data_IF_834821568071
#
_entry.id   IF_834821568071
#
_cell.length_a   1.000
_cell.length_b   1.000
_cell.length_c   1.000
_cell.angle_alpha   90.00
_cell.angle_beta   90.00
_cell.angle_gamma   90.00
#
_symmetry.space_group_name_H-M   'P 1'
#
loop_
_entity.id
_entity.type
_entity.pdbx_description
1 polymer ?
#
# COMPACT_ATOMS: atom_id res chain seq x y z
N UNK A 1 1.73 -49.48 -72.76
CA UNK A 1 1.53 -48.22 -71.93
C UNK A 1 1.02 -48.54 -70.56
N UNK A 2 1.11 -48.94 -69.88
CA UNK A 2 0.50 -48.87 -68.75
C UNK A 2 1.92 -48.95 -67.26
N UNK A 3 1.62 -47.85 -67.11
CA UNK A 3 3.22 -47.91 -65.73
C UNK A 3 2.87 -48.58 -64.75
N UNK A 4 3.38 -49.11 -63.84
CA UNK A 4 3.38 -49.65 -62.47
C UNK A 4 3.73 -48.51 -61.73
N UNK A 5 2.84 -48.21 -60.11
CA UNK A 5 3.40 -46.93 -59.70
C UNK A 5 3.16 -47.04 -57.97
N UNK A 6 3.84 -47.16 -57.32
CA UNK A 6 4.25 -48.04 -56.15
C UNK A 6 3.84 -46.56 -55.14
N UNK A 7 2.60 -47.07 -54.62
CA UNK A 7 2.33 -46.63 -53.24
C UNK A 7 2.91 -46.37 -52.26
N UNK A 8 3.65 -45.63 -51.54
CA UNK A 8 4.15 -45.93 -50.37
C UNK A 8 3.59 -45.31 -49.65
N UNK A 9 3.08 -46.05 -48.31
CA UNK A 9 2.36 -45.81 -47.08
C UNK A 9 3.31 -45.13 -46.31
N UNK A 10 3.00 -43.56 -46.66
CA UNK A 10 3.64 -43.05 -45.43
C UNK A 10 2.79 -42.64 -44.29
N UNK A 11 3.10 -43.04 -43.07
CA UNK A 11 3.01 -43.37 -41.59
C UNK A 11 3.03 -41.86 -41.30
N UNK A 12 1.65 -41.54 -40.98
CA UNK A 12 1.83 -39.95 -40.27
C UNK A 12 1.95 -40.64 -38.54
N UNK A 13 3.06 -40.21 -38.22
CA UNK A 13 3.52 -39.88 -36.51
C UNK A 13 2.92 -39.30 -36.40
N UNK A 14 1.51 -39.22 -35.74
CA UNK A 14 0.87 -38.91 -34.21
C UNK A 14 1.73 -38.43 -33.67
N UNK A 15 1.66 -36.68 -33.13
CA UNK A 15 2.57 -36.30 -32.44
C UNK A 15 2.19 -36.54 -31.13
N UNK A 16 3.24 -37.84 -29.90
CA UNK A 16 3.05 -37.78 -28.86
C UNK A 16 2.50 -36.96 -28.04
N UNK A 17 1.21 -36.45 -26.97
CA UNK A 17 0.52 -36.47 -26.21
C UNK A 17 1.86 -35.74 -25.33
N UNK A 18 1.74 -33.95 -25.77
CA UNK A 18 1.86 -33.24 -24.99
C UNK A 18 2.51 -33.47 -23.30
N UNK A 19 3.31 -33.41 -22.72
CA UNK A 19 3.38 -33.85 -21.30
C UNK A 19 2.81 -32.88 -20.51
N UNK A 20 1.97 -33.31 -20.18
CA UNK A 20 1.28 -32.15 -18.28
C UNK A 20 1.45 -32.53 -17.44
N UNK A 21 0.98 -31.51 -16.51
CA UNK A 21 1.01 -32.00 -15.40
C UNK A 21 2.10 -31.61 -14.57
N UNK A 22 2.38 -32.81 -13.35
CA UNK A 22 3.41 -33.73 -12.29
C UNK A 22 4.17 -33.83 -13.21
N UNK A 23 4.03 -34.73 -14.66
CA UNK A 23 4.85 -35.33 -15.92
C UNK A 23 5.85 -34.39 -16.24
N UNK A 24 5.14 -33.31 -16.94
CA UNK A 24 6.05 -32.13 -17.39
C UNK A 24 6.78 -31.00 -16.42
N UNK A 25 5.96 -30.65 -15.25
CA UNK A 25 7.08 -30.68 -14.37
C UNK A 25 8.32 -31.38 -13.86
N UNK A 26 8.18 -32.48 -13.70
CA UNK A 26 9.37 -33.25 -13.59
C UNK A 26 10.44 -33.01 -14.57
N UNK A 27 9.60 -33.31 -15.89
CA UNK A 27 10.93 -32.92 -17.48
C UNK A 27 11.60 -31.16 -16.72
N UNK A 28 10.85 -30.37 -16.63
CA UNK A 28 11.45 -29.09 -16.33
C UNK A 28 12.29 -29.16 -15.47
N UNK A 29 12.32 -29.88 -14.15
CA UNK A 29 13.32 -29.92 -13.16
C UNK A 29 14.75 -29.88 -13.49
N UNK A 30 15.07 -31.21 -14.62
CA UNK A 30 15.93 -31.34 -14.78
C UNK A 30 16.67 -30.49 -15.64
N UNK A 31 16.47 -29.37 -16.25
CA UNK A 31 16.91 -27.98 -16.47
C UNK A 31 17.08 -26.95 -16.15
N UNK A 32 16.53 -26.99 -14.78
CA UNK A 32 16.49 -26.05 -13.88
C UNK A 32 17.75 -25.53 -12.81
N UNK A 33 18.38 -24.38 -12.73
CA UNK A 33 19.32 -23.90 -12.09
C UNK A 33 18.87 -24.48 -10.43
N UNK A 34 20.03 -24.26 -9.82
CA UNK A 34 20.15 -23.96 -8.35
C UNK A 34 19.64 -22.64 -7.58
N UNK A 35 19.41 -22.15 -8.22
CA UNK A 35 19.43 -20.20 -7.99
C UNK A 35 17.90 -19.77 -7.56
N UNK A 36 18.15 -18.53 -7.24
CA UNK A 36 16.88 -17.90 -6.54
C UNK A 36 15.85 -17.39 -8.27
N UNK A 37 14.67 -17.24 -8.37
CA UNK A 37 14.30 -16.63 -9.28
C UNK A 37 12.51 -16.64 -9.55
N UNK A 38 11.93 -16.41 -10.02
CA UNK A 38 10.22 -16.19 -10.50
C UNK A 38 9.74 -17.78 -11.76
N UNK A 39 9.43 -18.52 -11.71
CA UNK A 39 8.67 -19.32 -12.26
C UNK A 39 7.31 -18.63 -12.55
N UNK A 40 6.63 -19.09 -13.97
CA UNK A 40 5.25 -19.15 -14.20
C UNK A 40 4.39 -20.23 -15.10
N UNK A 41 3.21 -20.37 -14.39
CA UNK A 41 2.74 -22.06 -14.95
C UNK A 41 1.64 -21.53 -15.91
N UNK A 42 1.44 -22.16 -16.91
CA UNK A 42 0.29 -21.63 -17.86
C UNK A 42 -0.74 -23.26 -18.54
N UNK A 43 -1.80 -22.96 -18.59
CA UNK A 43 -2.64 -23.75 -19.24
C UNK A 43 -2.42 -24.51 -20.59
N UNK A 44 -3.21 -24.89 -21.22
CA UNK A 44 -3.36 -25.69 -22.34
C UNK A 44 -3.46 -24.57 -23.44
N UNK A 45 -4.17 -23.69 -23.21
CA UNK A 45 -4.60 -22.46 -23.81
C UNK A 45 -3.63 -21.59 -23.66
N UNK A 46 -2.54 -21.09 -22.86
CA UNK A 46 -1.76 -20.26 -22.67
C UNK A 46 -2.08 -19.15 -21.65
N UNK A 47 -3.34 -19.37 -21.17
CA UNK A 47 -3.39 -18.69 -19.83
C UNK A 47 -2.59 -19.11 -18.73
N UNK A 48 -2.17 -17.87 -18.56
CA UNK A 48 -1.08 -17.70 -16.71
C UNK A 48 -2.16 -18.35 -15.83
N UNK A 49 -1.78 -19.65 -15.02
CA UNK A 49 -2.22 -20.09 -14.43
C UNK A 49 -1.94 -18.78 -13.12
N UNK A 50 -0.28 -19.73 -12.66
CA UNK A 50 0.32 -19.09 -11.29
C UNK A 50 1.57 -18.16 -11.41
N UNK A 51 1.65 -17.60 -11.02
CA UNK A 51 3.15 -17.00 -10.88
C UNK A 51 4.08 -17.15 -9.06
N UNK A 52 5.32 -17.94 -9.43
CA UNK A 52 6.16 -17.76 -7.78
C UNK A 52 7.19 -17.70 -7.86
N UNK A 53 7.84 -17.53 -6.56
CA UNK A 53 9.20 -17.28 -6.23
C UNK A 53 9.80 -17.91 -5.62
N UNK A 54 11.52 -18.54 -5.85
CA UNK A 54 11.80 -19.31 -5.32
C UNK A 54 13.60 -19.06 -4.69
N UNK A 55 13.79 -19.18 -3.53
CA UNK A 55 15.43 -19.16 -3.21
C UNK A 55 15.99 -20.28 -4.02
N UNK A 56 15.63 -21.46 -4.47
CA UNK A 56 16.20 -22.43 -5.52
C UNK A 56 14.72 -22.64 -6.30
N UNK A 57 14.86 -22.46 -7.63
CA UNK A 57 14.22 -22.56 -8.69
C UNK A 57 13.92 -24.25 -8.99
N UNK A 58 14.94 -25.19 -8.70
CA UNK A 58 15.48 -26.64 -9.09
C UNK A 58 14.25 -26.97 -7.70
N UNK A 59 14.74 -26.82 -6.52
CA UNK A 59 14.31 -27.10 -5.25
C UNK A 59 12.45 -27.00 -4.98
N UNK A 60 11.86 -25.80 -5.41
CA UNK A 60 10.60 -25.08 -5.21
C UNK A 60 9.71 -26.24 -6.87
N UNK A 61 10.53 -25.89 -7.62
CA UNK A 61 9.81 -26.42 -8.92
C UNK A 61 9.26 -28.02 -8.70
N UNK A 62 10.55 -29.03 -7.89
CA UNK A 62 10.31 -30.82 -7.74
C UNK A 62 9.15 -30.30 -6.50
N UNK A 63 9.19 -29.78 -6.29
CA UNK A 63 7.74 -29.89 -5.05
C UNK A 63 6.55 -29.99 -5.57
N UNK A 64 6.11 -29.58 -6.41
CA UNK A 64 5.28 -29.85 -7.17
C UNK A 64 5.22 -31.13 -8.10
N UNK A 65 6.06 -31.45 -8.65
CA UNK A 65 6.46 -33.32 -9.25
C UNK A 65 6.04 -34.09 -8.42
N UNK A 66 5.96 -34.06 -7.07
CA UNK A 66 5.09 -34.97 -5.92
C UNK A 66 4.02 -35.20 -6.37
N UNK A 67 3.84 -36.52 -6.27
CA UNK A 67 1.81 -36.79 -6.30
C UNK A 67 1.31 -36.64 -5.27
N UNK A 68 1.32 -35.87 -3.91
CA UNK A 68 1.07 -35.91 -3.45
C UNK A 68 1.56 -34.98 -2.05
N UNK A 69 0.56 -34.65 -0.93
CA UNK A 69 0.98 -33.32 -0.16
C UNK A 69 0.61 -31.58 -0.38
N UNK A 70 -0.12 -32.25 -1.65
CA UNK A 70 -0.50 -30.30 -2.38
C UNK A 70 -2.19 -30.47 -1.48
N UNK A 71 -2.43 -29.43 -1.60
CA UNK A 71 -3.98 -28.50 -0.94
C UNK A 71 -4.76 -28.72 -2.63
N UNK A 72 -5.81 -29.02 -2.65
CA UNK A 72 -7.28 -29.18 -3.50
C UNK A 72 -6.79 -28.01 -4.67
N UNK A 73 -5.90 -27.06 -4.20
CA UNK A 73 -5.97 -25.94 -5.45
C UNK A 73 -4.55 -26.47 -6.08
N UNK A 74 -3.35 -26.05 -5.06
CA UNK A 74 -2.20 -26.92 -5.74
C UNK A 74 -2.29 -27.89 -6.48
N UNK A 75 -2.74 -28.90 -6.55
CA UNK A 75 -3.47 -29.96 -7.17
C UNK A 75 -4.06 -30.06 -8.53
N UNK A 76 -4.99 -29.15 -8.47
CA UNK A 76 -5.71 -28.77 -9.56
C UNK A 76 -4.67 -27.63 -10.74
N UNK A 77 -4.20 -26.53 -9.90
CA UNK A 77 -3.10 -25.95 -10.74
C UNK A 77 -2.00 -26.86 -11.27
N UNK A 78 -1.31 -27.51 -10.65
CA UNK A 78 -0.60 -28.39 -10.99
C UNK A 78 -1.31 -29.51 -12.30
N UNK A 79 -2.02 -29.97 -12.16
CA UNK A 79 -2.64 -31.23 -13.28
C UNK A 79 -3.28 -30.06 -14.18
N UNK A 80 -3.47 -28.87 -14.39
CA UNK A 80 -4.11 -27.90 -15.68
C UNK A 80 -2.45 -27.17 -16.18
N UNK A 81 -1.70 -27.34 -15.33
CA UNK A 81 -0.20 -26.57 -15.97
C UNK A 81 0.24 -27.60 -17.17
N UNK A 82 0.42 -26.64 -18.61
CA UNK A 82 0.79 -27.05 -19.44
C UNK A 82 1.95 -27.03 -20.43
N UNK A 83 2.55 -25.31 -19.59
CA UNK A 83 3.37 -25.05 -20.15
C UNK A 83 3.99 -24.05 -18.57
N UNK A 84 5.71 -24.11 -18.53
CA UNK A 84 6.06 -23.06 -17.60
C UNK A 84 7.61 -22.62 -17.73
N UNK A 85 7.53 -21.25 -17.74
CA UNK A 85 8.56 -20.07 -18.06
C UNK A 85 9.26 -19.74 -16.65
N UNK A 86 10.39 -19.55 -16.59
CA UNK A 86 11.41 -19.23 -15.72
C UNK A 86 12.40 -17.87 -15.56
N UNK A 87 12.64 -17.28 -14.56
CA UNK A 87 13.48 -16.01 -14.59
C UNK A 87 14.21 -16.33 -13.34
N UNK A 88 14.98 -16.12 -13.62
CA UNK A 88 16.26 -16.17 -12.84
C UNK A 88 17.07 -14.93 -12.25
N UNK A 89 17.02 -14.88 -10.98
CA UNK A 89 17.02 -13.41 -10.48
C UNK A 89 18.39 -13.27 -9.55
N UNK A 90 19.51 -12.53 -9.26
CA UNK A 90 20.31 -12.54 -8.54
C UNK A 90 20.44 -12.82 -7.14
N UNK A 91 18.81 -12.27 -6.40
CA UNK A 91 19.08 -12.92 -5.00
C UNK A 91 17.82 -12.91 -5.11
N UNK A 92 17.24 -14.08 -3.96
CA UNK A 92 16.13 -13.91 -3.51
C UNK A 92 15.16 -12.76 -3.02
N UNK A 93 15.31 -11.88 -3.12
CA UNK A 93 14.76 -10.74 -2.86
C UNK A 93 14.74 -10.07 -4.15
N UNK A 94 15.21 -10.18 -4.75
CA UNK A 94 14.67 -9.58 -6.30
C UNK A 94 13.62 -10.90 -6.72
N UNK A 95 13.70 -11.85 -6.88
CA UNK A 95 12.60 -12.42 -6.97
C UNK A 95 11.36 -12.64 -5.88
N UNK A 96 11.39 -11.65 -4.82
CA UNK A 96 10.19 -11.12 -4.15
C UNK A 96 9.54 -10.11 -5.02
N UNK A 97 10.57 -9.13 -5.53
CA UNK A 97 9.80 -8.13 -6.03
C UNK A 97 9.85 -8.26 -7.48
N UNK A 98 10.04 -9.23 -8.41
CA UNK A 98 9.61 -9.18 -9.47
C UNK A 98 8.42 -9.94 -9.63
N UNK A 99 8.32 -11.39 -8.40
CA UNK A 99 7.31 -12.04 -8.28
C UNK A 99 5.82 -11.20 -8.04
N UNK A 100 6.14 -10.03 -7.43
CA UNK A 100 5.10 -9.34 -6.90
C UNK A 100 4.44 -8.55 -7.91
N UNK A 101 5.25 -8.12 -8.57
CA UNK A 101 5.24 -7.41 -9.88
C UNK A 101 4.46 -8.10 -10.96
N UNK A 102 4.89 -9.32 -11.26
CA UNK A 102 4.05 -10.24 -12.11
C UNK A 102 2.71 -10.59 -11.95
N UNK A 103 2.22 -10.89 -10.47
CA UNK A 103 1.28 -10.91 -9.99
C UNK A 103 0.28 -9.65 -10.31
N UNK A 104 0.68 -8.61 -9.63
CA UNK A 104 -0.12 -7.33 -10.24
C UNK A 104 -0.55 -7.13 -11.68
N UNK A 105 0.87 -7.15 -12.50
CA UNK A 105 0.38 -7.09 -13.80
C UNK A 105 -0.58 -8.17 -14.54
N UNK A 106 -0.07 -9.31 -14.19
CA UNK A 106 -0.48 -10.26 -15.38
C UNK A 106 -2.00 -11.01 -14.26
N UNK A 107 -1.76 -10.74 -13.14
CA UNK A 107 -3.55 -11.25 -12.29
C UNK A 107 -3.76 -12.68 -12.51
N UNK A 108 -2.53 -13.41 -11.98
CA UNK A 108 -3.25 -14.76 -12.41
C UNK A 108 -4.57 -15.50 -11.24
N UNK A 109 -5.09 -16.61 -12.16
CA UNK A 109 -6.08 -17.32 -11.45
C UNK A 109 -5.56 -18.18 -10.19
N UNK A 110 -4.64 -18.39 -10.05
CA UNK A 110 -4.20 -19.23 -8.43
C UNK A 110 -3.64 -18.03 -7.26
N UNK A 111 -3.04 -17.07 -7.71
CA UNK A 111 -2.30 -15.84 -6.54
C UNK A 111 -3.26 -15.54 -6.04
N UNK A 112 -2.97 -15.31 -4.67
CA UNK A 112 -3.45 -13.86 -3.93
C UNK A 112 -4.02 -13.14 -5.06
N UNK A 113 -5.06 -12.02 -5.10
CA UNK A 113 -4.92 -10.88 -5.95
C UNK A 113 -5.79 -9.60 -4.88
N UNK A 114 -4.78 -8.65 -4.96
CA UNK A 114 -5.29 -7.31 -4.10
C UNK A 114 -6.15 -6.82 -5.38
N UNK A 115 -7.52 -7.09 -4.91
CA UNK A 115 -8.67 -6.04 -5.79
C UNK A 115 -8.43 -4.45 -5.87
N UNK A 116 -8.40 -3.82 -4.75
CA UNK A 116 -8.14 -2.31 -4.47
C UNK A 116 -6.72 -1.91 -4.85
N UNK A 117 -5.95 -1.72 -5.55
CA UNK A 117 -4.94 -1.00 -6.17
C UNK A 117 -5.06 0.46 -6.02
N UNK A 118 -6.11 0.74 -5.92
CA UNK A 118 -6.18 2.84 -5.77
C UNK A 118 -4.52 3.33 -4.96
N UNK A 119 -3.96 3.83 -6.06
CA UNK A 119 -2.87 5.15 -4.96
C UNK A 119 -3.49 6.10 -3.86
N UNK A 120 -2.80 5.67 -2.56
CA UNK A 120 -3.12 6.65 -1.66
C UNK A 120 -2.98 7.89 -1.87
N UNK A 121 -3.56 8.46 -1.23
CA UNK A 121 -3.89 10.40 -1.12
C UNK A 121 -2.31 10.61 -0.37
N UNK A 122 -1.50 11.78 -0.83
CA UNK A 122 -0.43 12.14 -0.13
C UNK A 122 -0.87 13.41 0.18
N UNK A 123 -0.25 14.22 1.51
CA UNK A 123 -0.25 16.05 0.97
C UNK A 123 0.57 15.99 0.62
N UNK A 124 0.84 16.96 -0.51
CA UNK A 124 2.43 17.59 -1.51
C UNK A 124 2.39 18.96 -0.92
N UNK A 125 3.66 19.33 -0.30
CA UNK A 125 4.20 20.98 -0.15
C UNK A 125 5.49 21.21 -1.21
N UNK A 126 4.30 21.79 -2.22
CA UNK A 126 4.99 21.67 -3.19
C UNK A 126 6.30 22.84 -3.04
N UNK A 127 7.62 22.18 -4.19
CA UNK A 127 9.15 23.15 -3.97
C UNK A 127 9.53 23.54 -5.29
N UNK A 128 8.62 23.96 -6.17
CA UNK A 128 8.66 24.72 -7.39
C UNK A 128 8.09 25.54 -7.54
N UNK A 129 7.87 26.78 -6.61
CA UNK A 129 7.37 28.02 -6.40
C UNK A 129 7.69 28.62 -5.38
N UNK A 130 8.11 29.98 -5.10
CA UNK A 130 8.95 30.42 -4.10
C UNK A 130 7.78 30.56 -2.87
N UNK A 131 6.27 30.37 -3.65
CA UNK A 131 5.22 30.80 -2.43
C UNK A 131 4.82 28.60 -2.63
N UNK A 132 5.39 27.57 -2.14
CA UNK A 132 4.31 26.76 -2.06
C UNK A 132 3.40 26.62 -1.79
N UNK A 133 2.55 25.25 -2.49
CA UNK A 133 1.44 25.07 -2.23
C UNK A 133 0.93 24.04 -1.30
N UNK A 134 0.17 24.11 -1.01
CA UNK A 134 -0.41 22.93 0.03
C UNK A 134 -1.29 22.03 -0.79
N UNK A 135 -1.10 20.98 -1.43
CA UNK A 135 -2.30 20.59 -2.28
C UNK A 135 -2.37 18.57 -1.82
N UNK A 136 -3.26 18.31 -1.92
CA UNK A 136 -3.64 16.47 -2.61
C UNK A 136 -2.79 15.94 -3.50
N UNK A 137 -2.17 15.03 -3.57
CA UNK A 137 -1.45 14.10 -4.51
C UNK A 137 -2.14 12.71 -4.28
N UNK A 138 -2.12 12.77 -5.73
CA UNK A 138 -2.27 10.74 -6.21
C UNK A 138 -1.20 10.37 -7.24
N UNK A 139 -0.58 9.41 -7.22
CA UNK A 139 0.25 8.81 -8.53
C UNK A 139 1.13 8.91 -8.31
N UNK A 140 2.20 8.39 -9.38
CA UNK A 140 3.89 9.00 -9.47
C UNK A 140 4.06 10.64 -8.55
N UNK A 141 5.22 9.94 -7.90
CA UNK A 141 6.01 11.85 -6.97
C UNK A 141 6.44 12.67 -7.92
N UNK A 142 6.44 12.94 -9.09
CA UNK A 142 6.99 13.49 -9.97
C UNK A 142 6.86 15.08 -10.04
N UNK A 143 6.37 15.68 -9.62
CA UNK A 143 6.31 16.92 -8.77
C UNK A 143 7.21 17.27 -7.86
N UNK A 144 8.34 18.33 -7.47
CA UNK A 144 8.88 18.49 -7.30
C UNK A 144 7.96 19.25 -5.76
N UNK A 145 8.58 18.57 -4.43
CA UNK A 145 8.03 18.66 -3.00
C UNK A 145 8.18 17.79 -1.71
N UNK A 146 7.65 18.43 -0.85
CA UNK A 146 7.78 16.75 -0.03
C UNK A 146 6.20 16.45 0.28
N UNK A 147 6.65 14.86 0.38
CA UNK A 147 4.74 14.17 0.09
C UNK A 147 4.98 13.72 1.62
N UNK A 148 3.82 13.77 2.11
CA UNK A 148 3.08 13.48 3.21
C UNK A 148 2.26 12.04 3.30
N UNK A 149 2.59 11.15 3.65
CA UNK A 149 1.60 9.82 3.26
C UNK A 149 2.22 8.70 3.53
N UNK A 150 1.97 7.80 3.47
CA UNK A 150 0.12 7.77 2.78
C UNK A 150 -1.28 7.61 4.02
N UNK A 151 -2.11 8.27 3.34
CA UNK A 151 -3.70 8.73 3.70
C UNK A 151 -4.52 7.37 3.79
N UNK A 152 -4.88 6.82 5.20
CA UNK A 152 -6.09 5.65 4.18
C UNK A 152 -6.97 6.08 3.62
N UNK A 153 -7.83 7.01 3.27
CA UNK A 153 -8.51 7.31 2.81
C UNK A 153 -8.56 9.28 2.11
N UNK A 154 -9.33 9.46 0.72
CA UNK A 154 -9.55 10.73 0.17
C UNK A 154 -10.01 11.62 1.51
N UNK A 155 -11.09 11.32 2.39
CA UNK A 155 -11.77 11.81 3.36
C UNK A 155 -10.72 12.71 4.66
N UNK A 156 -9.61 11.56 5.04
CA UNK A 156 -8.65 11.85 5.86
C UNK A 156 -7.48 13.07 5.67
N UNK A 157 -7.18 12.89 3.95
CA UNK A 157 -6.41 13.60 3.47
C UNK A 157 -7.16 15.11 3.41
N UNK A 158 -8.74 14.90 3.30
CA UNK A 158 -8.91 16.58 3.20
C UNK A 158 -9.12 17.01 4.52
N UNK A 159 -9.66 15.93 5.61
CA UNK A 159 -9.91 16.88 7.07
C UNK A 159 -8.24 17.24 7.26
N UNK A 160 -7.02 16.07 6.99
CA UNK A 160 -5.62 17.49 7.52
C UNK A 160 -5.30 18.37 6.78
N UNK A 161 -5.84 18.68 5.50
CA UNK A 161 -5.72 19.56 4.70
C UNK A 161 -6.08 20.96 5.24
N UNK A 162 -8.24 20.91 5.39
CA UNK A 162 -8.78 21.19 5.62
C UNK A 162 -7.75 22.33 6.84
N UNK A 163 -7.11 20.96 7.94
CA UNK A 163 -6.83 21.76 9.48
C UNK A 163 -5.30 22.12 9.10
N UNK A 164 -4.49 21.97 7.98
CA UNK A 164 -3.04 22.43 7.95
C UNK A 164 -3.55 23.96 7.37
N UNK A 165 -4.62 23.98 6.60
CA UNK A 165 -5.17 25.65 5.83
C UNK A 165 -5.52 26.65 6.99
N UNK A 166 -5.73 25.79 7.85
CA UNK A 166 -6.45 26.55 9.16
C UNK A 166 -4.93 26.85 10.10
N UNK A 167 -3.94 26.34 10.14
CA UNK A 167 -3.12 26.30 11.31
C UNK A 167 -1.65 26.51 10.59
N UNK A 168 -1.87 26.95 9.72
CA UNK A 168 0.02 27.57 8.50
C UNK A 168 -0.38 28.23 7.13
N UNK A 169 -1.75 28.69 7.21
CA UNK A 169 -2.46 29.69 6.53
C UNK A 169 -1.55 29.59 4.91
N UNK A 170 -1.86 28.34 4.65
CA UNK A 170 -0.88 28.27 2.83
C UNK A 170 -1.91 28.33 1.79
N UNK A 171 -1.75 28.47 1.06
CA UNK A 171 -2.06 28.68 -0.27
C UNK A 171 -2.74 27.10 -0.79
N UNK A 172 -3.86 27.26 -1.19
CA UNK A 172 -3.98 25.98 -2.12
C UNK A 172 -4.76 26.34 -3.97
N UNK A 173 -4.18 27.47 -4.03
CA UNK A 173 -4.84 27.56 -5.61
C UNK A 173 -3.69 27.28 -6.24
N UNK A 174 -3.81 27.11 -7.83
CA UNK A 174 -2.86 26.65 -8.72
C UNK A 174 -1.71 27.89 -9.00
N UNK A 175 -0.79 28.13 -9.78
CA UNK A 175 -0.27 29.02 -9.94
C UNK A 175 -0.44 30.44 -10.92
N UNK A 176 -1.61 29.62 -11.46
CA UNK A 176 -2.48 30.59 -12.68
C UNK A 176 -3.13 31.28 -11.99
N UNK A 177 -4.22 30.63 -10.71
CA UNK A 177 -4.65 31.29 -9.87
C UNK A 177 -4.09 32.57 -8.51
N UNK A 178 -2.99 31.96 -8.72
CA UNK A 178 -2.28 32.59 -7.94
C UNK A 178 -1.90 34.26 -8.98
N UNK A 179 -1.18 33.70 -9.64
CA UNK A 179 -0.38 35.03 -10.71
C UNK A 179 -2.10 35.76 -11.14
N UNK A 180 -2.94 35.61 -11.59
CA UNK A 180 -3.75 36.51 -11.83
C UNK A 180 -4.87 37.24 -10.80
N UNK A 181 -4.19 36.84 -9.58
CA UNK A 181 -5.22 37.87 -8.55
C UNK A 181 -4.86 39.24 -8.35
N UNK A 182 -5.71 39.94 -8.02
CA UNK A 182 -5.80 41.37 -7.83
C UNK A 182 -6.20 41.69 -6.51
N UNK A 183 -7.18 40.77 -5.73
CA UNK A 183 -7.13 41.23 -4.34
C UNK A 183 -7.50 39.57 -3.33
N UNK A 184 -7.33 39.83 -2.08
CA UNK A 184 -7.54 38.83 -1.53
C UNK A 184 -9.13 38.11 -1.36
N UNK A 185 -8.54 36.37 -1.59
CA UNK A 185 -9.84 35.26 -1.78
C UNK A 185 -10.42 35.11 -0.63
N UNK A 186 -11.64 34.71 -1.01
CA UNK A 186 -12.55 33.97 0.26
C UNK A 186 -11.28 32.93 1.18
N UNK A 187 -10.54 32.53 0.78
CA UNK A 187 -9.42 31.79 1.58
C UNK A 187 -8.60 32.39 2.54
N UNK A 188 -8.67 33.76 2.18
CA UNK A 188 -8.08 34.44 3.48
C UNK A 188 -8.75 35.04 4.18
N UNK A 189 -9.93 35.59 3.78
CA UNK A 189 -11.04 36.17 4.47
C UNK A 189 -11.88 35.12 5.20
N UNK A 190 -11.54 33.61 5.42
CA UNK A 190 -12.34 33.03 6.40
C UNK A 190 -10.86 32.38 7.38
N UNK A 191 -9.50 33.00 6.65
CA UNK A 191 -8.43 32.95 7.74
C UNK A 191 -8.28 31.25 7.60
N UNK A 192 -7.57 30.99 5.75
CA UNK A 192 -7.53 29.57 5.67
C UNK A 192 -5.81 29.89 4.98
N UNK A 193 -5.55 31.02 4.59
CA UNK A 193 -4.57 31.34 2.89
C UNK A 193 -4.21 33.19 3.99
N UNK A 194 -2.81 33.10 4.09
CA UNK A 194 -2.29 34.13 4.27
C UNK A 194 -2.05 35.05 3.34
N UNK A 195 -2.71 35.25 1.62
CA UNK A 195 -2.85 35.88 0.86
C UNK A 195 -1.81 36.21 0.17
N UNK A 196 -0.36 35.55 0.14
CA UNK A 196 0.84 35.44 -0.62
C UNK A 196 0.38 36.41 -2.02
N UNK A 197 -0.52 35.63 -2.68
CA UNK A 197 -0.61 36.74 -4.35
C UNK A 197 -1.27 37.77 -4.29
N UNK A 198 -1.59 38.69 -3.08
CA UNK A 198 -2.20 39.90 -3.32
C UNK A 198 -0.72 40.33 -2.13
N UNK A 199 0.12 40.12 -1.45
CA UNK A 199 0.98 41.12 -1.36
C UNK A 199 0.83 40.68 0.74
N UNK A 200 -0.08 40.40 1.46
CA UNK A 200 -0.35 40.49 2.74
C UNK A 200 0.65 39.64 3.49
N UNK A 201 1.12 38.98 2.86
CA UNK A 201 2.38 38.57 3.39
C UNK A 201 4.04 38.35 2.63
N UNK A 202 5.12 38.72 3.08
CA UNK A 202 6.10 38.74 2.56
C UNK A 202 6.55 37.49 1.91
N UNK A 203 7.93 36.80 0.61
CA UNK A 203 7.52 35.66 0.66
C UNK A 203 8.57 34.89 2.05
N UNK A 204 9.26 36.07 2.63
CA UNK A 204 10.11 35.61 4.05
C UNK A 204 8.95 35.01 4.92
N UNK A 205 8.36 35.69 5.12
CA UNK A 205 6.94 35.58 6.67
C UNK A 205 6.34 34.33 5.56
N UNK A 206 5.72 34.18 4.34
CA UNK A 206 5.48 32.97 4.00
C UNK A 206 6.36 31.56 4.09
N UNK A 207 7.69 31.62 3.90
CA UNK A 207 8.57 30.57 4.17
C UNK A 207 8.48 30.12 5.33
N UNK A 208 8.74 30.90 6.70
CA UNK A 208 8.21 30.41 7.94
C UNK A 208 6.98 29.76 8.13
N UNK A 209 6.34 29.91 7.51
CA UNK A 209 4.98 29.24 7.12
C UNK A 209 4.99 27.82 7.31
N UNK A 210 4.93 27.79 5.78
CA UNK A 210 5.42 26.92 5.43
C UNK A 210 6.87 25.63 5.93
N UNK A 211 7.60 26.03 6.34
CA UNK A 211 9.03 25.56 7.24
C UNK A 211 7.66 25.45 8.97
N UNK A 212 7.16 25.80 9.57
CA UNK A 212 5.93 25.28 10.23
C UNK A 212 5.49 23.93 10.28
N UNK A 213 4.64 23.97 8.93
CA UNK A 213 3.77 22.94 8.58
C UNK A 213 4.40 21.97 8.23
N UNK A 214 5.60 21.94 7.73
CA UNK A 214 6.69 21.21 7.42
C UNK A 214 7.03 20.06 8.39
N UNK A 215 7.39 21.25 9.58
CA UNK A 215 8.39 20.75 10.60
C UNK A 215 6.84 19.74 11.24
N UNK A 216 5.49 20.45 11.49
CA UNK A 216 4.64 19.82 12.10
C UNK A 216 4.11 18.36 11.39
N UNK A 217 4.22 18.35 10.08
CA UNK A 217 4.14 17.02 9.26
C UNK A 217 5.07 16.06 9.85
N UNK A 218 6.22 15.99 9.76
CA UNK A 218 7.64 15.61 10.16
C UNK A 218 7.56 15.27 11.80
N UNK A 219 6.60 15.59 12.44
CA UNK A 219 5.61 14.93 13.66
C UNK A 219 6.33 16.19 14.88
N UNK A 220 7.09 17.54 14.58
CA UNK A 220 7.39 18.48 15.47
C UNK A 220 6.28 19.20 16.25
N UNK A 221 5.09 18.27 16.28
CA UNK A 221 3.93 19.35 16.68
C UNK A 221 3.74 19.86 18.07
N UNK A 222 4.26 19.41 19.09
CA UNK A 222 4.44 19.75 20.79
C UNK A 222 4.97 20.93 20.49
N UNK A 223 6.27 21.69 19.42
CA UNK A 223 6.90 22.50 19.90
C UNK A 223 6.50 23.85 19.28
N UNK A 224 5.61 23.29 17.73
CA UNK A 224 4.81 24.51 17.49
C UNK A 224 3.37 25.00 18.56
N UNK A 225 2.95 23.76 18.42
CA UNK A 225 1.72 24.38 19.86
C UNK A 225 2.31 25.17 20.76
N UNK A 226 3.38 24.78 21.14
CA UNK A 226 4.03 25.49 22.44
C UNK A 226 3.93 27.22 22.26
N UNK A 227 4.86 27.12 21.46
CA UNK A 227 4.83 28.22 20.43
C UNK A 227 3.58 29.36 20.30
N UNK A 228 2.61 28.40 19.47
CA UNK A 228 1.76 29.47 19.58
C UNK A 228 1.04 29.79 20.45
N UNK A 229 0.84 28.87 21.94
CA UNK A 229 0.06 29.60 23.07
C UNK A 229 1.33 30.62 23.54
N UNK A 230 2.13 30.45 23.50
CA UNK A 230 2.98 31.80 23.96
C UNK A 230 2.81 32.71 23.20
N UNK A 231 2.55 32.74 21.89
CA UNK A 231 2.23 34.09 20.79
C UNK A 231 1.23 34.16 21.34
N UNK A 232 -0.14 33.81 21.62
CA UNK A 232 -1.35 33.92 22.32
C UNK A 232 -1.36 34.65 23.19
N UNK A 233 -0.58 33.97 24.34
CA UNK A 233 -0.78 34.92 25.63
C UNK A 233 -0.24 36.10 25.41
N UNK A 234 1.00 36.15 24.71
CA UNK A 234 1.80 37.23 24.38
C UNK A 234 0.91 38.56 24.08
N UNK A 235 0.22 38.18 22.80
CA UNK A 235 -0.73 39.06 22.02
C UNK A 235 -2.20 39.34 23.35
N UNK A 236 -2.55 38.42 23.66
CA UNK A 236 -3.55 38.49 25.12
C UNK A 236 -2.93 39.93 26.18
N UNK A 237 -1.68 39.98 26.31
CA UNK A 237 -1.56 40.33 27.61
C UNK A 237 -1.13 41.74 26.92
N UNK A 238 -0.72 42.10 25.77
CA UNK A 238 -0.54 43.28 24.81
C UNK A 238 -2.01 43.84 24.59
N UNK A 239 -3.11 43.27 24.79
CA UNK A 239 -4.54 43.50 24.51
C UNK A 239 -4.88 43.72 22.77
N UNK A 240 -4.14 42.97 22.01
CA UNK A 240 -4.34 42.50 20.74
C UNK A 240 -4.99 41.04 20.22
N UNK A 241 -6.74 41.35 20.65
CA UNK A 241 -7.34 40.08 20.84
C UNK A 241 -7.77 39.28 19.49
N UNK A 242 -7.71 40.49 18.78
CA UNK A 242 -7.39 39.60 17.26
C UNK A 242 -6.20 38.67 16.77
N UNK A 243 -5.57 39.34 17.17
CA UNK A 243 -4.16 37.93 16.78
C UNK A 243 -3.91 36.78 17.84
N UNK A 244 -4.45 36.86 19.38
CA UNK A 244 -4.74 36.44 20.00
C UNK A 244 -5.84 35.02 19.47
N UNK A 245 -6.74 35.50 18.97
CA UNK A 245 -7.94 34.96 18.52
C UNK A 245 -7.35 34.14 17.54
N UNK A 246 -6.38 34.65 16.41
CA UNK A 246 -6.37 33.63 15.37
C UNK A 246 -5.32 32.44 15.73
N UNK A 247 -4.44 32.82 16.94
CA UNK A 247 -3.34 32.14 17.50
C UNK A 247 -4.10 30.89 18.19
N UNK A 248 -5.39 31.19 19.14
CA UNK A 248 -6.06 30.04 19.54
C UNK A 248 -7.12 29.88 18.67
N UNK A 249 -7.11 29.36 16.93
CA UNK A 249 -8.19 29.19 16.13
C UNK A 249 -6.96 28.17 15.49
N UNK A 250 -5.45 28.56 15.26
CA UNK A 250 -4.48 28.22 14.78
C UNK A 250 -4.28 26.76 15.88
N UNK A 251 -4.16 26.99 17.08
CA UNK A 251 -3.81 25.67 18.31
C UNK A 251 -4.88 24.54 18.04
N UNK A 252 -6.31 25.25 17.84
CA UNK A 252 -7.66 24.29 17.54
C UNK A 252 -7.32 23.48 16.92
N UNK A 253 -6.77 23.82 14.91
CA UNK A 253 -6.73 23.34 13.97
C UNK A 253 -6.07 22.08 14.15
N UNK A 254 -4.59 22.60 15.11
CA UNK A 254 -3.47 21.46 15.59
C UNK A 254 -4.20 20.23 15.99
N UNK A 255 -4.88 20.73 16.89
CA UNK A 255 -5.61 19.31 18.50
C UNK A 255 -6.24 18.77 17.25
N UNK A 256 -7.21 19.36 16.31
CA UNK A 256 -8.27 18.49 15.09
C UNK A 256 -7.33 17.25 15.00
N UNK A 257 -6.47 17.58 14.30
CA UNK A 257 -5.55 16.81 13.30
C UNK A 257 -5.20 15.81 14.55
N UNK A 258 -4.59 16.33 15.74
CA UNK A 258 -4.09 15.44 16.71
C UNK A 258 -5.24 14.28 17.11
N UNK A 259 -6.36 14.71 17.14
CA UNK A 259 -7.32 14.29 18.27
C UNK A 259 -8.69 13.15 16.98
N UNK A 260 -7.86 13.76 15.37
CA UNK A 260 -9.12 12.97 14.29
C UNK A 260 -8.36 11.70 14.24
N UNK A 261 -9.43 10.67 14.46
CA UNK A 261 -9.24 8.87 14.16
C UNK A 261 -8.16 7.95 14.76
N UNK A 262 -8.81 7.91 16.48
CA UNK A 262 -8.48 6.34 16.70
C UNK A 262 -7.47 6.78 17.56
N UNK A 263 -6.55 5.47 18.27
CA UNK A 263 -5.63 5.28 18.87
C UNK A 263 -4.32 5.59 18.85
N UNK A 264 -4.32 7.05 18.56
CA UNK A 264 -2.59 7.77 18.90
C UNK A 264 -1.30 6.98 19.67
N UNK A 265 -0.66 6.29 19.04
CA UNK A 265 0.82 6.07 19.74
C UNK A 265 1.16 6.75 20.71
N UNK A 266 1.64 6.07 21.93
CA UNK A 266 2.61 7.03 22.98
C UNK A 266 3.93 7.11 22.09
N UNK A 267 4.12 6.03 21.51
CA UNK A 267 5.92 5.55 21.71
C UNK A 267 5.99 4.94 20.00
N UNK A 268 4.83 4.90 19.11
CA UNK A 268 5.57 4.65 17.69
C UNK A 268 5.25 5.72 16.67
N UNK A 269 6.52 5.99 16.56
CA UNK A 269 6.51 7.20 15.83
C UNK A 269 5.89 7.28 14.17
N UNK A 270 6.32 5.88 13.88
CA UNK A 270 6.26 5.94 12.54
C UNK A 270 6.46 4.34 12.09
N UNK A 271 5.28 3.85 11.75
CA UNK A 271 4.46 2.54 11.33
C UNK A 271 3.85 2.04 10.76
N UNK A 272 3.29 1.15 9.89
CA UNK A 272 2.36 0.34 9.15
C UNK A 272 1.61 -0.95 9.76
N UNK A 273 0.24 -0.64 9.90
CA UNK A 273 -0.10 -2.29 11.60
C UNK A 273 -0.93 -2.94 9.97
N UNK A 274 -0.60 -3.78 10.12
CA UNK A 274 -1.89 -4.96 8.96
C UNK A 274 -2.23 -5.51 9.60
N UNK A 275 -3.32 -6.06 9.97
CA UNK A 275 -4.12 -7.24 10.58
C UNK A 275 -5.21 -8.03 9.80
N UNK A 276 -4.87 -9.26 9.72
CA UNK A 276 -5.94 -10.29 8.54
C UNK A 276 -6.58 -11.01 9.69
N UNK A 277 -8.24 -11.00 9.10
CA UNK A 277 -9.36 -11.92 9.66
C UNK A 277 -9.91 -12.53 8.33
N UNK A 278 -9.91 -13.90 9.29
CA UNK A 278 -10.60 -14.80 7.73
C UNK A 278 -11.90 -15.76 8.17
N UNK A 279 -13.20 -15.79 7.38
CA UNK A 279 -14.13 -15.90 7.45
C UNK A 279 -14.93 -16.37 6.75
N UNK A 280 -16.12 -17.42 6.57
CA UNK A 280 -16.34 -17.78 5.13
C UNK A 280 -15.79 -17.76 4.18
N UNK A 281 -14.49 -18.28 4.35
CA UNK A 281 -13.25 -18.61 3.21
C UNK A 281 -12.84 -17.12 2.14
N UNK A 282 -13.47 -15.69 2.99
CA UNK A 282 -12.95 -14.65 2.66
C UNK A 282 -12.23 -13.77 3.55
N UNK A 283 -10.71 -13.27 2.97
CA UNK A 283 -10.14 -12.80 4.64
C UNK A 283 -10.47 -11.17 3.79
N UNK A 284 -10.16 -10.29 5.19
CA UNK A 284 -10.31 -8.96 5.31
C UNK A 284 -8.49 -8.60 5.18
N UNK A 285 -8.12 -7.38 4.52
CA UNK A 285 -7.02 -6.96 5.45
C UNK A 285 -7.15 -5.65 6.02
N UNK A 286 -7.29 -5.33 6.99
CA UNK A 286 -6.94 -4.50 7.73
C UNK A 286 -5.82 -3.69 8.14
N UNK A 287 -5.59 -2.21 7.28
CA UNK A 287 -4.19 -1.68 7.28
C UNK A 287 -4.58 -0.34 7.91
N UNK A 288 -3.24 0.08 9.04
CA UNK A 288 -3.43 1.42 9.52
C UNK A 288 -1.58 2.23 8.83
N UNK A 289 -2.02 3.24 9.25
CA UNK A 289 -0.74 4.62 8.78
C UNK A 289 -0.26 5.13 9.98
N UNK A 290 0.78 4.96 10.16
CA UNK A 290 0.95 5.93 11.22
C UNK A 290 2.27 6.39 11.00
N UNK A 291 2.08 7.58 11.28
CA UNK A 291 3.25 8.54 10.51
C UNK A 291 3.57 10.19 11.56
N UNK A 292 4.68 10.28 12.32
CA UNK A 292 4.66 11.45 12.75
C UNK A 292 4.24 10.92 14.66
N UNK A 293 3.95 10.26 14.84
CA UNK A 293 2.95 9.68 15.88
C UNK A 293 1.54 9.85 15.98
N UNK A 294 1.17 9.81 14.77
CA UNK A 294 -0.39 10.48 14.51
C UNK A 294 -1.20 9.16 13.16
N UNK A 295 -2.36 8.62 13.92
CA UNK A 295 -2.53 7.78 13.02
C UNK A 295 -3.69 8.66 11.33
N UNK A 296 -2.94 8.11 10.40
CA UNK A 296 -3.32 9.01 9.47
C UNK A 296 -4.69 7.74 8.35
N UNK A 297 -5.27 7.16 9.53
CA UNK A 297 -6.33 6.88 9.01
C UNK A 297 -6.21 5.18 8.77
N UNK A 298 -7.28 4.50 8.33
CA UNK A 298 -7.29 2.88 8.43
C UNK A 298 -8.08 2.41 6.72
N UNK A 299 -7.60 1.16 6.31
CA UNK A 299 -8.22 0.97 5.36
C UNK A 299 -8.75 -0.80 5.05
N UNK A 300 -9.65 -1.12 4.70
CA UNK A 300 -9.83 -2.61 4.70
C UNK A 300 -9.96 -3.09 3.33
N UNK A 301 -8.93 -4.64 2.81
CA UNK A 301 -8.77 -4.79 1.89
C UNK A 301 -9.34 -5.97 1.76
N UNK A 302 -9.99 -6.55 0.90
CA UNK A 302 -10.78 -8.06 0.62
C UNK A 302 -9.87 -8.24 -0.60
N UNK A 303 -8.29 -9.38 -0.23
CA UNK A 303 -8.00 -9.90 -1.32
C UNK A 303 -8.52 -11.24 -2.05
N UNK A 304 -8.54 -11.22 -3.47
CA UNK A 304 -9.26 -12.53 -4.01
C UNK A 304 -8.28 -13.81 -3.95
N UNK A 305 -8.70 -14.82 -2.99
CA UNK A 305 -7.90 -16.26 -3.05
C UNK A 305 -8.62 -17.08 -2.77
N UNK A 306 -8.03 -18.16 -2.91
CA UNK A 306 -8.67 -19.50 -2.67
C UNK A 306 -8.96 -20.10 -1.49
N UNK A 307 -10.37 -20.17 -1.20
CA UNK A 307 -11.32 -20.91 0.21
C UNK A 307 -10.81 -20.80 1.46
N UNK A 308 -9.52 -22.19 1.17
CA UNK A 308 -8.93 -23.29 1.93
C UNK A 308 -7.42 -22.42 1.90
N UNK A 309 -7.42 -21.52 1.46
CA UNK A 309 -5.91 -20.56 1.96
C UNK A 309 -5.64 -20.21 3.17
N UNK A 310 -4.57 -20.61 4.18
CA UNK A 310 -4.56 -19.79 5.42
C UNK A 310 -4.11 -18.50 5.41
N UNK A 311 -4.96 -18.01 6.67
CA UNK A 311 -4.73 -15.82 6.85
C UNK A 311 -3.05 -15.94 6.51
N UNK A 312 -2.00 -16.49 7.19
CA UNK A 312 -0.90 -15.98 6.90
C UNK A 312 -0.21 -16.02 5.39
N UNK A 313 -0.87 -17.10 4.51
CA UNK A 313 -0.49 -16.64 3.37
C UNK A 313 -0.88 -15.76 2.26
N UNK A 314 -2.03 -15.61 2.84
CA UNK A 314 -3.00 -14.45 2.06
C UNK A 314 -2.30 -13.38 2.79
N UNK A 315 -2.15 -13.01 3.97
CA UNK A 315 -1.39 -11.82 4.64
C UNK A 315 0.06 -11.59 3.74
N UNK A 316 1.21 -12.75 3.85
CA UNK A 316 2.25 -12.76 3.52
C UNK A 316 2.36 -11.89 1.47
N UNK A 317 1.19 -12.43 1.31
CA UNK A 317 1.43 -12.62 -0.45
C UNK A 317 0.55 -11.08 -0.53
N UNK A 318 -0.21 -10.23 0.64
CA UNK A 318 -0.77 -9.34 0.45
C UNK A 318 0.36 -8.10 0.89
N UNK A 319 1.36 -8.28 1.70
CA UNK A 319 2.26 -7.52 1.95
C UNK A 319 3.21 -7.66 0.95
N UNK A 320 3.54 -8.42 -0.09
CA UNK A 320 4.69 -8.05 -1.15
C UNK A 320 4.00 -7.21 -2.14
N UNK A 321 2.84 -7.78 -2.76
CA UNK A 321 2.56 -6.77 -2.86
C UNK A 321 1.90 -5.52 -2.94
N UNK A 322 1.36 -4.82 -1.96
CA UNK A 322 1.49 -3.94 -1.59
C UNK A 322 2.86 -2.95 -1.17
N UNK A 323 3.90 -3.68 -0.78
CA UNK A 323 4.85 -2.44 -0.96
C UNK A 323 5.49 -2.81 -1.87
N UNK A 324 4.77 -2.88 -3.58
CA UNK A 324 5.20 -3.07 -4.73
C UNK A 324 5.74 -1.77 -5.54
N UNK A 325 4.85 -0.64 -5.13
CA UNK A 325 5.09 0.64 -5.28
C UNK A 325 4.95 1.72 -4.28
N UNK A 326 4.71 1.00 -3.52
CA UNK A 326 4.68 1.74 -1.89
C UNK A 326 6.12 2.07 -0.88
N UNK A 327 6.53 3.21 -0.35
CA UNK A 327 7.49 3.25 0.13
C UNK A 327 7.05 3.20 1.59
N UNK A 328 8.56 1.66 2.65
CA UNK A 328 8.11 1.24 3.19
C UNK A 328 8.02 2.14 4.71
N UNK A 329 7.76 1.81 5.86
CA UNK A 329 7.74 2.53 7.04
C UNK A 329 9.05 1.90 7.91
N UNK A 330 9.29 2.77 9.19
CA UNK A 330 10.35 2.33 9.91
C UNK A 330 9.88 0.53 10.45
N UNK A 331 8.69 0.33 11.07
CA UNK A 331 8.17 -0.50 11.26
C UNK A 331 6.96 -1.08 10.89
N UNK A 332 6.85 -2.69 10.39
CA UNK A 332 5.51 -2.87 10.07
C UNK A 332 4.95 -4.07 10.71
N UNK A 333 3.65 -3.61 11.61
CA UNK A 333 3.46 -4.53 12.43
C UNK A 333 2.60 -5.56 11.88
N UNK A 334 2.19 -6.70 12.37
CA UNK A 334 1.22 -7.73 11.61
C UNK A 334 0.69 -8.24 12.72
N UNK A 335 -0.81 -9.38 12.47
CA UNK A 335 -1.52 -9.33 13.33
C UNK A 335 -1.21 -10.96 13.49
N UNK A 336 -0.25 -11.94 12.23
CA UNK A 336 0.02 -12.99 12.28
C UNK A 336 1.50 -13.40 12.22
N UNK A 337 2.55 -14.31 12.11
CA UNK A 337 3.60 -14.45 11.08
C UNK A 337 3.57 -14.77 10.44
N UNK A 338 4.16 -14.64 9.32
CA UNK A 338 3.99 -14.90 8.02
C UNK A 338 4.83 -15.85 7.27
N UNK A 339 5.37 -16.33 6.18
CA UNK A 339 6.14 -17.26 6.03
C UNK A 339 7.30 -16.20 5.42
N UNK A 340 7.29 -15.58 4.57
CA UNK A 340 8.44 -14.92 4.25
C UNK A 340 8.66 -13.90 4.67
N UNK A 341 8.14 -13.50 6.37
CA UNK A 341 8.65 -12.47 7.31
C UNK A 341 10.14 -11.65 6.88
N UNK A 342 11.37 -12.67 7.35
CA UNK A 342 12.59 -12.07 6.99
C UNK A 342 12.76 -11.73 5.36
N UNK A 343 12.33 -12.07 4.39
CA UNK A 343 12.87 -11.97 3.01
C UNK A 343 12.04 -10.63 2.79
N UNK A 344 10.82 -10.43 3.22
CA UNK A 344 10.08 -8.85 3.28
C UNK A 344 10.97 -8.07 4.15
N UNK A 345 11.44 -8.81 5.49
CA UNK A 345 11.97 -7.40 5.62
C UNK A 345 13.50 -6.87 5.14
N UNK A 346 14.01 -7.49 4.73
CA UNK A 346 15.23 -7.24 3.97
C UNK A 346 14.89 -6.72 2.70
N UNK A 347 14.13 -6.75 1.42
CA UNK A 347 13.15 -6.32 0.63
C UNK A 347 12.84 -4.94 1.01
N UNK A 348 12.12 -5.06 1.75
CA UNK A 348 11.95 -3.41 2.54
C UNK A 348 12.80 -2.58 2.84
N UNK A 349 13.93 -2.88 3.44
CA UNK A 349 15.17 -2.74 4.33
C UNK A 349 15.65 -2.10 2.90
N UNK A 350 16.25 -2.50 2.02
CA UNK A 350 17.13 -2.16 0.43
C UNK A 350 16.22 -1.16 -0.06
N UNK A 351 14.65 -1.36 -0.29
CA UNK A 351 13.78 -0.46 -1.05
C UNK A 351 13.95 0.76 -0.18
N UNK A 352 13.93 0.94 0.87
CA UNK A 352 13.68 1.92 2.12
C UNK A 352 15.14 2.67 2.55
N UNK A 353 16.46 2.68 2.08
CA UNK A 353 17.57 2.79 2.43
C UNK A 353 17.76 3.10 3.70
N UNK A 354 16.82 1.75 4.45
CA UNK A 354 16.79 2.38 6.09
C UNK A 354 16.63 0.92 6.51
N UNK A 355 17.20 0.33 7.91
CA UNK A 355 16.60 -0.61 8.28
C UNK A 355 15.11 -0.72 8.82
N UNK A 356 14.26 -1.59 8.16
CA UNK A 356 13.38 -2.01 8.57
C UNK A 356 12.42 -2.94 8.91
N UNK A 357 11.83 -2.76 10.41
CA UNK A 357 11.75 -4.06 11.21
C UNK A 357 9.96 -4.55 10.81
N UNK A 358 10.29 -5.78 10.62
CA UNK A 358 8.80 -6.41 10.54
C UNK A 358 8.45 -7.57 11.39
N UNK A 359 7.44 -7.66 12.35
CA UNK A 359 7.05 -8.44 12.83
C UNK A 359 5.78 -8.77 13.49
N UNK A 360 5.77 -9.46 14.66
CA UNK A 360 4.55 -9.33 14.75
C UNK A 360 4.53 -9.20 16.83
N UNK A 361 3.75 -8.12 17.09
CA UNK A 361 4.19 -7.37 18.85
C UNK A 361 3.24 -8.63 19.16
N UNK A 362 3.93 -8.92 20.63
CA UNK A 362 3.49 -10.00 21.76
C UNK A 362 2.41 -9.09 22.83
N UNK A 363 3.43 -7.66 22.94
CA UNK A 363 3.23 -7.45 24.39
C UNK A 363 2.94 -5.50 24.27
N UNK A 364 2.09 -4.84 25.01
CA UNK A 364 2.42 -3.39 25.35
C UNK A 364 1.56 -2.79 24.16
N UNK A 365 1.82 -1.28 24.07
CA UNK A 365 1.08 -0.17 22.86
C UNK A 365 1.39 -1.12 21.46
N UNK A 366 2.05 -1.88 21.14
CA UNK A 366 2.43 -2.42 19.80
C UNK A 366 1.40 -3.08 19.36
N UNK A 367 1.33 -4.19 20.31
CA UNK A 367 0.32 -5.58 20.46
C UNK A 367 -1.00 -4.68 20.69
N UNK A 368 -1.50 -3.48 21.22
CA UNK A 368 -3.03 -3.30 21.65
C UNK A 368 -2.97 -2.36 20.06
N UNK A 369 -1.91 -2.07 19.30
CA UNK A 369 -2.60 -0.86 17.77
C UNK A 369 -2.36 -2.50 16.64
N UNK A 370 -2.26 -3.38 17.15
CA UNK A 370 -2.32 -4.73 16.29
C UNK A 370 -3.71 -5.33 16.63
N UNK A 371 -3.90 -5.39 17.72
CA UNK A 371 -5.48 -5.92 18.25
C UNK A 371 -6.58 -4.86 17.64
N UNK A 372 -6.43 -3.43 17.77
CA UNK A 372 -7.64 -2.52 17.50
C UNK A 372 -7.68 -3.08 16.21
N UNK A 373 -6.47 -3.11 15.15
CA UNK A 373 -6.81 -2.87 13.76
C UNK A 373 -7.03 -4.32 13.63
N UNK A 374 -6.91 -5.64 14.09
CA UNK A 374 -7.62 -7.17 14.18
C UNK A 374 -9.13 -7.18 14.11
N UNK A 375 -9.52 -6.24 15.16
CA UNK A 375 -11.56 -6.06 15.57
C UNK A 375 -11.36 -5.13 14.68
N UNK A 376 -10.86 -4.46 13.81
CA UNK A 376 -11.24 -3.50 12.47
C UNK A 376 -11.66 -4.38 11.11
N UNK A 377 -10.75 -5.19 11.63
CA UNK A 377 -10.90 -6.13 10.42
C UNK A 377 -12.15 -7.24 10.47
N UNK A 378 -12.26 -8.11 11.32
CA UNK A 378 -13.10 -8.76 11.53
C UNK A 378 -14.41 -7.73 11.49
N UNK A 379 -14.66 -6.57 11.97
CA UNK A 379 -16.09 -5.78 11.43
C UNK A 379 -16.09 -5.36 10.34
N UNK A 380 -15.01 -5.28 9.57
CA UNK A 380 -15.39 -5.21 8.35
C UNK A 380 -15.35 -6.08 7.16
N UNK A 381 -15.13 -7.57 7.62
CA UNK A 381 -15.77 -8.34 6.94
C UNK A 381 -16.93 -8.98 7.21
N UNK A 382 -17.42 -9.03 8.07
CA UNK A 382 -18.59 -8.98 9.10
C UNK A 382 -19.71 -8.19 8.17
N UNK A 383 -19.66 -6.66 8.08
CA UNK A 383 -20.11 -6.06 7.09
C UNK A 383 -20.19 -6.34 5.82
N UNK A 384 -19.17 -6.78 5.12
CA UNK A 384 -19.00 -7.18 3.45
C UNK A 384 -19.52 -8.87 3.71
N UNK A 385 -19.98 -9.31 4.66
CA UNK A 385 -20.32 -10.62 4.63
C UNK A 385 -22.55 -10.61 4.26
N UNK A 386 -22.31 -9.71 5.50
CA UNK A 386 -23.91 -9.22 5.48
C UNK A 386 -24.42 -8.57 4.19
N UNK A 387 -23.73 -7.57 3.54
CA UNK A 387 -24.43 -7.12 2.74
C UNK A 387 -23.52 -7.96 1.12
N UNK A 388 -23.34 -9.16 0.69
CA UNK A 388 -23.18 -10.17 0.05
C UNK A 388 -24.03 -11.00 0.26
N UNK A 389 -24.57 -11.48 1.31
CA UNK A 389 -25.77 -11.89 1.72
C UNK A 389 -27.37 -11.70 1.00
N UNK A 390 -27.37 -10.47 1.41
CA UNK A 390 -28.27 -9.49 1.36
C UNK A 390 -28.60 -9.25 -0.54
N UNK A 391 -27.84 -8.89 -1.33
CA UNK A 391 -27.26 -8.66 -2.98
C UNK A 391 -27.69 -10.43 -3.28
N UNK A 392 -27.51 -11.30 -3.04
CA UNK A 392 -27.54 -12.73 -3.29
C UNK A 392 -29.34 -13.47 -2.93
N UNK A 393 -29.90 -12.67 -1.97
CA UNK A 393 -30.64 -13.38 -1.79
C UNK A 393 -32.05 -12.18 -2.88
N UNK A 394 -31.34 -11.26 -3.10
CA UNK A 394 -32.43 -10.00 -3.98
C UNK A 394 -32.58 -10.13 -5.70
N UNK A 395 -31.29 -11.51 -6.14
CA UNK A 395 -31.06 -11.75 -7.11
C UNK A 395 -31.57 -13.06 -7.44
N UNK A 396 -32.31 -14.03 -6.68
CA UNK A 396 -33.08 -15.24 -6.08
C UNK A 396 -33.81 -15.16 -6.02
N UNK A 397 -34.46 -14.22 -5.44
CA UNK A 397 -35.72 -13.90 -5.36
C UNK A 397 -36.36 -13.10 -6.19
#
# INVERSE_FOLDING_TARGET
>A
MSDSDQTTDSGQETPAPASSGAVLIAEKVKLLPDSPGVYRMYDAKGELLYVGKARSLKKRVASYAKLGGHSNRIARMIASTAQMEFISTATETDALLLEANLIKRLKPRYNVLMRDDKSFPYILLTGDHAFPQVVKHRGSRSRPGDYFGPFASAGAVTATLNALQKAFLLRSCSDSVFEGRTRPCLLFQIKRCSAPCTGEIDEKGYAELVAEAGAFLKGRSRKTQRQLVELMDKAAAGLDFERAAIYRDRIRALTQIQQHQGINPRTVTEADVFAAWSEGGQTCVQVFFFRAGQNWGNRAYFPRHDREMPVEEVLDAFLAQFYEDRPPPRMVLLSHEVPGQALLAEALTIRGGRKVAVGRPRRGEKRELVDHALTNAREALGRRLAESSTQRTLLEG
#
